data_IF_831121143146
#
_entry.id   IF_831121143146
#
_cell.length_a   1.000
_cell.length_b   1.000
_cell.length_c   1.000
_cell.angle_alpha   90.00
_cell.angle_beta   90.00
_cell.angle_gamma   90.00
#
_symmetry.space_group_name_H-M   'P 1'
#
loop_
_entity.id
_entity.type
_entity.pdbx_description
1 polymer ?
#
# COMPACT_ATOMS: atom_id res chain seq x y z
N UNK A 1 -12.92 -21.78 16.52
CA UNK A 1 -14.56 -21.43 16.78
C UNK A 1 -14.71 -20.47 15.33
N UNK A 2 -15.00 -20.26 14.34
CA UNK A 2 -15.66 -19.59 13.56
C UNK A 2 -16.22 -18.16 13.45
N UNK A 3 -15.82 -17.24 13.97
CA UNK A 3 -16.54 -15.92 13.60
C UNK A 3 -17.28 -15.39 12.33
N UNK A 4 -18.03 -15.01 12.18
CA UNK A 4 -19.21 -14.18 10.86
C UNK A 4 -18.82 -12.50 11.51
N UNK A 5 -18.31 -12.21 10.40
CA UNK A 5 -18.31 -10.40 10.02
C UNK A 5 -19.07 -10.19 9.43
N UNK A 6 -19.73 -8.65 9.67
CA UNK A 6 -21.03 -8.25 8.86
C UNK A 6 -20.31 -7.15 7.86
N UNK A 7 -20.90 -7.31 6.77
CA UNK A 7 -19.91 -6.86 5.05
C UNK A 7 -21.14 -5.19 5.49
N UNK A 8 -20.09 -4.17 5.62
CA UNK A 8 -20.67 -2.89 5.36
C UNK A 8 -20.36 -2.12 4.32
N UNK A 9 -21.44 -0.79 4.00
CA UNK A 9 -20.36 -0.47 2.75
C UNK A 9 -19.06 0.75 3.16
N UNK A 10 -18.38 0.76 1.27
CA UNK A 10 -17.72 1.49 1.42
C UNK A 10 -17.13 2.13 0.06
N UNK A 11 -15.70 2.72 -0.08
CA UNK A 11 -15.88 3.36 -1.20
C UNK A 11 -15.01 1.72 -1.91
N UNK A 12 -15.66 1.58 -3.64
CA UNK A 12 -15.26 0.58 -4.46
C UNK A 12 -13.92 1.05 -4.75
N UNK A 13 -13.20 0.94 -4.32
CA UNK A 13 -11.56 0.86 -4.77
C UNK A 13 -11.15 -0.46 -4.48
N UNK A 14 -10.34 -0.95 -5.64
CA UNK A 14 -10.02 -2.57 -5.68
C UNK A 14 -8.31 -2.31 -5.95
N UNK A 15 -7.53 -2.99 -5.16
CA UNK A 15 -6.22 -3.84 -5.49
C UNK A 15 -6.12 -5.00 -6.25
N UNK A 16 -5.43 -4.99 -7.68
CA UNK A 16 -5.09 -6.14 -8.50
C UNK A 16 -3.93 -6.90 -7.22
N UNK A 17 -3.94 -8.07 -7.73
CA UNK A 17 -2.93 -9.07 -7.05
C UNK A 17 -2.95 -8.69 -5.88
N UNK A 18 -3.79 -8.02 -4.58
CA UNK A 18 -4.16 -8.48 -3.45
C UNK A 18 -4.62 -9.26 -2.80
N UNK A 19 -4.53 -10.65 -3.29
CA UNK A 19 -5.62 -11.69 -3.26
C UNK A 19 -4.94 -12.72 -2.28
N UNK A 20 -5.93 -13.38 -1.18
CA UNK A 20 -5.57 -14.01 0.55
C UNK A 20 -4.39 -14.52 -0.09
N UNK A 21 -3.48 -14.49 0.53
CA UNK A 21 -2.17 -15.65 0.57
C UNK A 21 -1.34 -14.88 -0.38
N UNK A 22 -1.56 -13.56 -0.69
CA UNK A 22 -0.77 -12.95 -1.92
C UNK A 22 -0.15 -11.78 -0.76
N UNK A 23 1.07 -11.38 -0.57
CA UNK A 23 2.14 -10.29 -0.41
C UNK A 23 1.88 -9.68 -1.54
N UNK A 24 2.13 -7.78 -0.98
CA UNK A 24 2.42 -7.10 -2.20
C UNK A 24 4.58 -7.06 -2.16
N UNK A 25 4.67 -8.32 -3.21
CA UNK A 25 6.07 -8.37 -3.18
C UNK A 25 6.36 -8.10 -4.70
N UNK A 26 5.75 -7.71 -5.75
CA UNK A 26 5.98 -7.43 -7.34
C UNK A 26 6.36 -5.95 -7.28
N UNK A 27 7.54 -5.44 -8.14
CA UNK A 27 7.65 -3.83 -8.41
C UNK A 27 6.26 -2.96 -8.93
N UNK A 28 5.10 -3.77 -9.66
CA UNK A 28 4.15 -2.55 -9.85
C UNK A 28 2.89 -3.52 -9.55
N UNK A 29 1.91 -2.71 -9.46
CA UNK A 29 0.50 -2.57 -8.60
C UNK A 29 -0.59 -2.28 -9.20
N UNK A 30 -1.74 -2.27 -9.77
CA UNK A 30 -3.08 -1.69 -10.03
C UNK A 30 -3.76 -1.70 -9.38
N UNK A 31 -4.01 -0.41 -8.94
CA UNK A 31 -5.26 0.05 -8.25
C UNK A 31 -6.50 0.59 -9.05
N UNK A 32 -7.86 0.33 -8.83
CA UNK A 32 -8.79 0.13 -10.21
C UNK A 32 -9.87 1.44 -9.11
N UNK A 33 -10.09 2.40 -9.73
CA UNK A 33 -11.03 3.40 -8.82
C UNK A 33 -12.50 3.33 -9.88
N UNK A 34 -13.51 2.05 -9.10
CA UNK A 34 -14.81 2.02 -9.73
C UNK A 34 -15.68 3.07 -9.68
N UNK A 35 -15.98 3.91 -8.61
CA UNK A 35 -16.64 5.19 -8.49
C UNK A 35 -16.52 6.15 -9.18
N UNK A 36 -17.55 7.23 -9.29
CA UNK A 36 -17.74 8.12 -9.79
C UNK A 36 -17.26 9.54 -9.25
N UNK A 37 -16.32 9.55 -8.79
CA UNK A 37 -15.47 10.39 -8.15
C UNK A 37 -13.74 10.39 -8.14
N UNK A 38 -12.93 11.37 -7.97
CA UNK A 38 -12.12 11.70 -8.04
C UNK A 38 -11.87 10.72 -6.81
N UNK A 39 -10.65 10.30 -6.51
CA UNK A 39 -9.97 9.90 -5.18
C UNK A 39 -8.25 10.17 -4.88
N UNK A 40 -8.09 11.11 -3.85
CA UNK A 40 -6.88 11.26 -3.45
C UNK A 40 -6.04 10.02 -2.84
N UNK A 41 -4.99 10.05 -3.08
CA UNK A 41 -4.05 9.09 -2.77
C UNK A 41 -2.83 10.00 -2.00
N UNK A 42 -2.48 9.38 -0.45
CA UNK A 42 -2.11 9.89 0.46
C UNK A 42 -0.79 8.22 0.68
N UNK A 43 0.96 8.61 0.98
CA UNK A 43 1.67 7.81 0.82
C UNK A 43 2.04 7.77 2.64
N UNK A 44 1.71 6.76 3.15
CA UNK A 44 2.07 6.95 5.16
C UNK A 44 3.47 5.95 4.89
N UNK A 45 4.72 6.28 5.69
CA UNK A 45 5.91 5.87 5.66
C UNK A 45 5.95 5.44 7.28
N UNK A 46 6.00 4.70 7.90
CA UNK A 46 6.58 3.58 8.96
C UNK A 46 7.83 2.94 9.47
N UNK A 47 8.53 3.29 10.66
CA UNK A 47 9.99 2.82 10.62
C UNK A 47 10.52 2.90 11.60
N UNK A 48 11.58 2.15 11.88
CA UNK A 48 12.58 2.37 12.91
C UNK A 48 13.98 2.43 11.98
N UNK A 49 13.84 2.29 10.51
CA UNK A 49 15.13 2.10 9.66
C UNK A 49 15.79 3.34 9.94
N UNK A 50 17.23 3.02 9.67
CA UNK A 50 18.43 4.13 10.02
C UNK A 50 18.57 5.00 8.77
N UNK A 51 18.27 4.29 7.65
CA UNK A 51 18.16 5.03 6.32
C UNK A 51 16.78 5.49 6.17
N UNK A 52 16.85 7.05 5.11
CA UNK A 52 15.19 7.62 5.17
C UNK A 52 15.07 7.14 3.40
N UNK A 53 15.87 6.62 2.50
CA UNK A 53 15.61 6.30 1.46
C UNK A 53 15.51 4.69 0.92
N UNK A 54 14.78 3.88 1.59
CA UNK A 54 14.53 2.58 2.09
C UNK A 54 13.57 1.95 0.55
N UNK A 55 12.79 2.74 0.05
CA UNK A 55 12.31 2.48 -0.92
C UNK A 55 12.00 3.47 -1.68
N UNK A 56 11.79 3.24 -3.50
CA UNK A 56 11.50 3.94 -4.35
C UNK A 56 10.42 3.70 -4.90
N UNK A 57 9.56 4.90 -4.96
CA UNK A 57 7.82 5.14 -4.71
C UNK A 57 8.02 5.64 -5.96
N UNK A 58 6.66 5.23 -7.13
CA UNK A 58 5.90 6.11 -7.65
C UNK A 58 4.78 6.07 -7.98
N UNK A 59 4.09 6.85 -7.56
CA UNK A 59 2.75 6.92 -6.86
C UNK A 59 2.08 7.66 -7.69
N UNK A 60 1.22 7.95 -8.39
CA UNK A 60 0.34 9.54 -8.50
C UNK A 60 -0.46 9.96 -7.66
N UNK A 61 -0.76 10.92 -7.69
CA UNK A 61 -1.78 11.41 -6.04
C UNK A 61 -2.92 11.37 -5.95
N UNK A 62 -4.11 10.76 -7.05
CA UNK A 62 -5.12 11.14 -7.39
C UNK A 62 -5.60 9.92 -8.11
N UNK A 63 -6.84 9.27 -8.35
CA UNK A 63 -7.15 8.05 -9.16
C UNK A 63 -8.31 9.00 -9.74
N UNK A 64 -8.34 9.04 -11.05
CA UNK A 64 -9.78 9.55 -12.13
C UNK A 64 -10.83 8.48 -11.65
N UNK A 65 -12.03 9.43 -11.92
CA UNK A 65 -12.77 8.19 -11.87
C UNK A 65 -13.59 6.94 -13.09
N UNK A 66 -14.12 5.74 -12.53
CA UNK A 66 -13.78 5.04 -13.36
C UNK A 66 -12.67 4.59 -14.68
N UNK A 67 -11.16 4.66 -13.54
CA UNK A 67 -9.76 4.56 -13.93
C UNK A 67 -8.86 3.84 -13.13
N UNK A 68 -7.76 3.34 -13.65
CA UNK A 68 -7.10 2.56 -13.25
C UNK A 68 -5.76 2.79 -12.88
N UNK A 69 -4.73 3.37 -12.58
CA UNK A 69 -3.55 3.86 -11.97
C UNK A 69 -2.65 2.49 -11.65
N UNK A 70 -1.49 2.69 -11.76
CA UNK A 70 -0.71 1.82 -11.87
C UNK A 70 0.55 2.25 -10.96
N UNK A 71 0.75 1.82 -10.30
CA UNK A 71 1.74 2.20 -8.79
C UNK A 71 3.31 1.37 -8.87
N UNK A 72 4.21 2.36 -8.64
CA UNK A 72 5.19 1.30 -8.62
C UNK A 72 5.98 1.50 -7.01
N UNK A 73 6.64 0.12 -6.75
CA UNK A 73 7.09 -0.32 -5.24
C UNK A 73 8.30 -0.62 -5.28
N UNK A 74 8.76 -0.15 -5.08
CA UNK A 74 10.87 -1.02 -5.61
C UNK A 74 11.47 -0.58 -3.62
N UNK A 75 12.01 -1.80 -3.39
CA UNK A 75 12.92 -1.59 -2.09
C UNK A 75 14.25 -1.30 -2.54
N UNK A 76 14.87 -0.26 -1.60
CA UNK A 76 15.88 0.38 -1.94
C UNK A 76 16.77 0.39 -0.14
N UNK A 77 18.06 1.15 -0.66
CA UNK A 77 18.76 0.73 0.60
C UNK A 77 19.97 -0.33 0.28
N UNK A 78 20.85 -0.33 1.46
CA UNK A 78 21.87 -1.56 1.89
C UNK A 78 21.23 -2.47 2.87
N UNK A 79 20.21 -1.66 3.54
CA UNK A 79 20.33 -2.53 5.13
C UNK A 79 19.44 -3.18 4.86
N UNK A 80 19.34 -5.21 5.51
CA UNK A 80 18.48 -5.70 6.01
C UNK A 80 17.46 -5.64 6.83
N UNK A 81 16.41 -5.04 6.14
CA UNK A 81 15.09 -4.22 6.58
C UNK A 81 13.35 -5.51 6.65
N UNK A 82 12.92 -5.95 7.39
CA UNK A 82 11.62 -6.26 7.02
C UNK A 82 10.76 -5.24 6.67
N UNK A 83 10.23 -5.71 5.57
CA UNK A 83 9.77 -4.41 4.78
C UNK A 83 7.69 -4.94 4.56
N UNK A 84 7.30 -4.07 4.58
CA UNK A 84 5.89 -4.32 4.56
C UNK A 84 5.03 -3.50 3.53
N UNK A 85 3.88 -3.42 3.03
CA UNK A 85 3.36 -2.86 2.29
C UNK A 85 1.69 -3.29 2.40
N UNK A 86 0.44 -2.26 2.43
CA UNK A 86 -0.65 -2.12 2.16
C UNK A 86 -0.86 -1.43 1.77
N UNK A 87 -2.54 -1.56 1.51
CA UNK A 87 -3.58 -0.17 0.81
C UNK A 87 -4.59 -0.47 2.02
N UNK A 88 -4.77 1.31 2.10
CA UNK A 88 -6.17 1.71 2.99
C UNK A 88 -7.10 2.43 2.21
N UNK A 89 -8.36 2.05 2.43
CA UNK A 89 -9.43 2.85 2.07
C UNK A 89 -10.40 3.47 2.99
N UNK A 90 -10.28 4.74 3.03
CA UNK A 90 -11.36 5.42 4.22
C UNK A 90 -11.97 6.78 3.86
N UNK A 91 -12.98 6.78 4.73
CA UNK A 91 -13.37 8.69 4.13
C UNK A 91 -12.98 9.07 2.86
N UNK A 92 -13.37 8.32 1.67
CA UNK A 92 -12.72 8.91 0.50
C UNK A 92 -11.56 9.02 0.07
N UNK A 93 -10.32 8.53 1.06
CA UNK A 93 -9.02 8.35 0.50
C UNK A 93 -8.17 7.30 0.53
N UNK A 94 -7.80 6.71 -0.66
CA UNK A 94 -6.46 5.71 -0.70
C UNK A 94 -5.64 6.06 0.28
N UNK A 95 -4.31 5.51 1.00
CA UNK A 95 -3.85 5.74 1.93
C UNK A 95 -2.82 4.02 1.10
N UNK A 96 -1.57 4.57 0.64
CA UNK A 96 -0.71 3.27 0.25
C UNK A 96 0.31 3.36 1.19
N UNK A 97 0.58 2.43 2.59
CA UNK A 97 1.26 2.24 3.79
C UNK A 97 2.30 1.48 3.52
N UNK A 98 4.05 2.23 3.96
CA UNK A 98 5.18 1.20 4.14
C UNK A 98 5.49 1.12 4.95
N UNK A 99 6.14 0.69 5.41
CA UNK A 99 6.34 -0.28 6.20
C UNK A 99 8.05 -0.25 6.37
N UNK A 100 9.01 -0.01 7.31
CA UNK A 100 10.27 -0.46 7.43
C UNK A 100 10.92 -0.32 8.56
N UNK A 101 11.10 -1.83 8.99
CA UNK A 101 11.60 -2.18 10.52
C UNK A 101 13.08 -2.86 10.29
N UNK A 102 13.88 -2.55 11.40
CA UNK A 102 15.30 -3.54 11.43
C UNK A 102 15.20 -4.95 12.42
N UNK A 103 15.61 -6.13 11.62
CA UNK A 103 15.26 -6.84 12.73
C UNK A 103 15.41 -6.44 14.31
N UNK A 104 14.86 -7.85 15.36
CA UNK A 104 14.50 -7.44 16.50
C UNK A 104 15.90 -7.39 17.06
N UNK A 105 16.92 -7.48 16.50
CA UNK A 105 18.73 -7.58 17.22
C UNK A 105 19.11 -5.85 16.82
N UNK A 106 17.99 -5.39 15.85
CA UNK A 106 18.59 -4.13 15.32
C UNK A 106 19.19 -3.47 13.55
N UNK A 107 19.68 -2.59 13.49
CA UNK A 107 20.31 -2.36 11.83
C UNK A 107 21.38 -2.31 12.59
N UNK A 108 22.38 -2.65 11.98
CA UNK A 108 23.82 -2.34 11.94
C UNK A 108 24.14 -1.56 11.31
#
# INVERSE_FOLDING_TARGET
>A
MLRSYMIVEGDDVILDGGDIGMHLAFPEYIISNRMNKTIPIAVSWTGDSPEADVWTVSIPDEISPNSDLVMLLETAGTNALYRAVWVTVDEGEITVNLAARCPVDGCE
#
